data_IF_397669756910
#
_entry.id   IF_397669756910
#
_cell.length_a   1.000
_cell.length_b   1.000
_cell.length_c   1.000
_cell.angle_alpha   90.00
_cell.angle_beta   90.00
_cell.angle_gamma   90.00
#
_symmetry.space_group_name_H-M   'P 1'
#
loop_
_entity.id
_entity.type
_entity.pdbx_description
1 polymer ?
#
# COMPACT_ATOMS: atom_id res chain seq x y z
N UNK A 1 8.87 -1.47 -52.25
CA UNK A 1 8.22 -0.20 -52.48
C UNK A 1 7.72 -0.75 -51.26
N UNK A 2 7.81 0.59 -50.16
CA UNK A 2 7.78 0.41 -48.95
C UNK A 2 5.83 0.72 -49.22
N UNK A 3 4.41 -0.39 -49.13
CA UNK A 3 3.36 -0.14 -49.01
C UNK A 3 2.97 1.01 -47.68
N UNK A 4 3.11 2.09 -47.21
CA UNK A 4 2.51 2.84 -46.51
C UNK A 4 0.82 2.86 -46.49
N UNK A 5 0.16 2.39 -45.13
CA UNK A 5 -1.36 2.05 -45.19
C UNK A 5 -1.78 3.16 -44.90
N UNK A 6 -3.30 3.94 -45.57
CA UNK A 6 -3.69 5.13 -45.49
C UNK A 6 -4.04 5.51 -43.66
N UNK A 7 -4.24 6.76 -43.26
CA UNK A 7 -4.58 7.12 -42.24
C UNK A 7 -5.88 6.30 -41.57
N UNK A 8 -6.80 5.92 -42.11
CA UNK A 8 -7.38 5.51 -41.64
C UNK A 8 -7.48 4.01 -41.35
N UNK A 9 -7.06 2.91 -42.50
CA UNK A 9 -6.37 2.08 -41.98
C UNK A 9 -5.98 1.69 -40.63
N UNK A 10 -4.66 2.95 -40.45
CA UNK A 10 -3.72 2.76 -39.21
C UNK A 10 -4.63 3.04 -38.39
N UNK A 11 -5.58 3.79 -38.17
CA UNK A 11 -6.71 3.87 -37.05
C UNK A 11 -7.00 2.60 -36.45
N UNK A 12 -7.53 1.84 -37.92
CA UNK A 12 -8.54 0.70 -37.48
C UNK A 12 -7.19 -0.37 -36.74
N UNK A 13 -6.02 -0.42 -37.17
CA UNK A 13 -4.78 -1.23 -36.61
C UNK A 13 -4.65 -1.30 -35.22
N UNK A 14 -4.83 0.19 -34.94
CA UNK A 14 -4.39 0.63 -33.19
C UNK A 14 -5.83 0.58 -32.40
N UNK A 15 -6.86 0.93 -33.00
CA UNK A 15 -7.75 0.53 -32.18
C UNK A 15 -8.03 -1.05 -31.96
N UNK A 16 -7.34 -2.08 -32.67
CA UNK A 16 -7.30 -3.62 -33.05
C UNK A 16 -6.39 -4.18 -31.45
N UNK A 17 -4.95 -3.52 -32.03
CA UNK A 17 -4.39 -3.55 -30.68
C UNK A 17 -4.79 -3.36 -29.33
N UNK A 18 -5.03 -1.79 -29.70
CA UNK A 18 -5.59 -1.81 -28.44
C UNK A 18 -6.90 -2.60 -27.58
N UNK A 19 -7.96 -2.68 -27.90
CA UNK A 19 -8.78 -3.78 -27.63
C UNK A 19 -8.47 -5.41 -27.32
N UNK A 20 -7.19 -5.52 -28.13
CA UNK A 20 -6.67 -6.93 -27.86
C UNK A 20 -5.99 -6.81 -26.57
N UNK A 21 -5.01 -5.79 -26.46
CA UNK A 21 -4.32 -5.50 -24.74
C UNK A 21 -5.03 -5.73 -23.94
N UNK A 22 -6.03 -4.66 -23.72
CA UNK A 22 -7.10 -4.62 -22.96
C UNK A 22 -7.64 -5.88 -22.50
N UNK A 23 -7.99 -6.60 -23.52
CA UNK A 23 -8.36 -7.96 -23.24
C UNK A 23 -7.45 -8.88 -22.10
N UNK A 24 -6.18 -9.23 -22.92
CA UNK A 24 -5.21 -9.50 -22.08
C UNK A 24 -4.65 -8.75 -20.69
N UNK A 25 -5.02 -7.53 -20.25
CA UNK A 25 -4.48 -7.08 -19.23
C UNK A 25 -5.48 -7.80 -18.44
N UNK A 26 -7.11 -7.86 -18.79
CA UNK A 26 -8.53 -7.77 -18.22
C UNK A 26 -8.08 -9.73 -17.69
N UNK A 27 -8.03 -10.42 -18.47
CA UNK A 27 -7.94 -11.77 -18.25
C UNK A 27 -6.75 -12.24 -17.57
N UNK A 28 -5.46 -11.38 -17.54
CA UNK A 28 -4.49 -11.69 -15.98
C UNK A 28 -4.84 -11.25 -15.65
N UNK A 29 -6.12 -9.99 -15.28
CA UNK A 29 -5.95 -9.53 -13.87
C UNK A 29 -7.83 -10.60 -13.09
N UNK A 30 -8.18 -11.14 -14.22
CA UNK A 30 -9.12 -12.17 -13.76
C UNK A 30 -8.34 -13.39 -13.15
N UNK A 31 -7.52 -13.97 -13.70
CA UNK A 31 -6.33 -14.97 -13.13
C UNK A 31 -5.52 -14.70 -11.87
N UNK A 32 -5.28 -13.29 -11.72
CA UNK A 32 -4.50 -12.71 -10.35
C UNK A 32 -5.58 -12.61 -9.28
N UNK A 33 -6.05 -13.06 -8.55
CA UNK A 33 -7.11 -12.71 -7.76
C UNK A 33 -6.14 -11.36 -7.05
N UNK A 34 -6.44 -10.27 -7.24
CA UNK A 34 -6.18 -9.21 -6.46
C UNK A 34 -5.70 -9.37 -5.27
N UNK A 35 -4.63 -9.90 -4.95
CA UNK A 35 -3.88 -9.82 -3.83
C UNK A 35 -3.41 -8.31 -3.44
N UNK A 36 -4.32 -7.87 -2.21
CA UNK A 36 -4.58 -6.73 -1.09
C UNK A 36 -2.95 -7.12 -0.88
N UNK A 37 -2.40 -6.18 -1.12
CA UNK A 37 -0.76 -6.60 -0.20
C UNK A 37 -1.39 -6.66 1.20
N UNK A 38 -0.72 -8.13 1.48
CA UNK A 38 -1.03 -8.37 2.92
C UNK A 38 -0.08 -7.37 3.72
N UNK A 39 -0.83 -6.35 4.02
CA UNK A 39 -0.12 -5.23 4.83
C UNK A 39 0.40 -5.61 6.40
N UNK A 40 1.45 -6.72 6.56
CA UNK A 40 1.70 -7.09 7.70
C UNK A 40 2.14 -6.51 9.22
N UNK A 41 1.45 -6.81 9.99
CA UNK A 41 1.53 -6.12 11.27
C UNK A 41 3.04 -6.32 12.17
N UNK A 42 3.86 -5.01 11.76
CA UNK A 42 4.78 -5.03 12.18
C UNK A 42 5.22 -4.72 13.90
N UNK A 43 5.74 -5.59 14.46
CA UNK A 43 5.99 -5.71 15.65
C UNK A 43 7.32 -4.69 16.28
N UNK A 44 7.00 -3.20 16.21
CA UNK A 44 7.91 -1.73 16.27
C UNK A 44 8.01 -1.88 17.88
N UNK A 45 9.44 -2.23 18.10
CA UNK A 45 9.81 -2.01 20.10
C UNK A 45 9.83 -0.37 19.95
N UNK A 46 9.24 -0.06 21.51
CA UNK A 46 8.77 1.50 21.69
C UNK A 46 9.68 1.02 23.47
N UNK A 47 10.70 2.17 23.78
CA UNK A 47 11.17 2.00 25.16
C UNK A 47 9.53 2.77 26.42
N UNK A 48 9.56 2.38 27.16
CA UNK A 48 8.84 2.92 28.41
C UNK A 48 9.65 4.48 28.43
N UNK A 49 8.14 5.30 28.49
CA UNK A 49 8.83 6.98 28.76
C UNK A 49 8.71 6.87 30.05
N UNK A 50 9.53 7.15 31.46
CA UNK A 50 9.93 7.09 32.89
C UNK A 50 9.75 8.68 33.33
N UNK A 51 9.53 9.39 32.26
CA UNK A 51 9.26 11.28 33.06
C UNK A 51 10.54 11.86 33.41
N UNK A 52 11.91 10.92 33.32
CA UNK A 52 13.17 11.71 33.68
C UNK A 52 13.13 13.38 33.29
N UNK A 53 14.11 13.83 33.65
CA UNK A 53 14.29 15.35 33.04
C UNK A 53 15.48 15.17 32.06
N UNK A 54 14.77 16.13 31.13
CA UNK A 54 15.41 15.72 29.67
C UNK A 54 14.66 14.56 28.99
N UNK A 55 13.84 13.81 29.43
CA UNK A 55 13.28 13.06 27.89
C UNK A 55 12.11 13.56 27.13
N UNK A 56 12.10 13.44 25.60
CA UNK A 56 11.39 14.16 25.13
C UNK A 56 9.87 13.16 24.87
N UNK A 57 9.28 14.26 25.33
CA UNK A 57 7.71 13.00 25.82
C UNK A 57 7.15 13.43 24.45
N UNK A 58 7.22 14.43 23.41
CA UNK A 58 7.07 14.27 22.13
C UNK A 58 7.36 13.40 21.42
N UNK A 59 8.28 13.17 21.35
CA UNK A 59 8.97 12.13 20.61
C UNK A 59 8.59 10.58 21.07
N UNK A 60 8.15 10.32 21.99
CA UNK A 60 7.87 9.44 22.83
C UNK A 60 6.39 9.00 22.06
N UNK A 61 5.18 9.75 22.15
CA UNK A 61 4.20 9.95 21.85
C UNK A 61 4.27 9.58 20.15
N UNK A 62 5.19 9.95 19.65
CA UNK A 62 5.07 9.73 18.39
C UNK A 62 6.00 8.22 17.57
N UNK A 63 6.28 7.49 18.67
CA UNK A 63 6.84 6.27 18.38
C UNK A 63 6.18 5.60 18.84
N UNK A 64 5.23 5.44 19.85
CA UNK A 64 3.79 4.92 20.36
C UNK A 64 2.77 4.62 19.19
N UNK A 65 2.20 6.19 18.92
CA UNK A 65 1.62 6.35 17.49
C UNK A 65 1.80 5.35 16.15
N UNK A 66 3.36 5.93 15.82
CA UNK A 66 3.41 4.68 15.28
C UNK A 66 3.59 3.19 14.93
N UNK A 67 4.07 3.24 16.43
CA UNK A 67 3.89 1.42 16.42
C UNK A 67 2.61 1.23 16.65
N UNK A 68 1.42 1.51 17.32
CA UNK A 68 -0.37 1.46 16.85
C UNK A 68 -0.58 0.90 15.72
N UNK A 69 0.14 1.86 14.97
CA UNK A 69 -0.33 2.14 13.37
C UNK A 69 0.48 0.73 12.78
N UNK A 70 1.77 0.55 12.82
CA UNK A 70 2.46 -0.21 12.45
C UNK A 70 1.42 -1.88 12.99
N UNK A 71 1.66 -2.26 14.66
CA UNK A 71 1.13 -3.52 14.87
C UNK A 71 -0.63 -3.35 14.24
N UNK A 72 -1.00 -2.35 13.91
CA UNK A 72 -3.06 -2.27 13.62
C UNK A 72 -4.09 -2.37 14.85
N UNK A 73 -3.25 -2.09 16.00
CA UNK A 73 -3.98 -1.70 17.34
C UNK A 73 -5.16 -1.01 17.30
N UNK A 74 -6.28 -1.71 17.12
CA UNK A 74 -7.53 -0.46 16.67
C UNK A 74 -8.21 -0.37 18.13
N UNK A 75 -8.65 -1.51 18.94
CA UNK A 75 -9.21 -1.21 20.41
C UNK A 75 -8.23 0.00 21.01
N UNK A 76 -9.28 0.78 21.53
CA UNK A 76 -8.80 1.74 22.49
C UNK A 76 -8.08 1.40 23.37
N UNK A 77 -8.57 -0.09 24.29
CA UNK A 77 -8.08 -0.36 25.85
C UNK A 77 -6.67 -1.07 25.32
N UNK A 78 -7.06 -1.84 24.42
CA UNK A 78 -5.29 -2.08 23.65
C UNK A 78 -4.09 -1.13 23.42
N UNK A 79 -4.60 -0.04 23.03
CA UNK A 79 -3.79 1.13 22.52
C UNK A 79 -2.88 1.84 23.96
N UNK A 80 -4.39 1.82 25.23
CA UNK A 80 -3.53 2.58 26.05
C UNK A 80 -2.55 1.22 27.15
N UNK A 81 -3.06 0.24 26.99
CA UNK A 81 -2.39 -1.08 27.69
C UNK A 81 -0.89 -1.36 27.10
N UNK A 82 -0.83 -1.04 25.45
CA UNK A 82 0.24 -1.15 24.53
C UNK A 82 1.13 0.52 25.12
N UNK A 83 0.48 1.63 25.47
CA UNK A 83 1.61 2.61 25.75
C UNK A 83 2.16 2.69 27.24
N UNK A 84 0.78 1.53 27.47
CA UNK A 84 1.53 1.46 29.42
C UNK A 84 2.60 0.24 29.74
N UNK A 85 2.87 -0.77 28.75
CA UNK A 85 3.71 -2.20 28.87
C UNK A 85 5.25 -1.52 29.10
#
# INVERSE_FOLDING_TARGET
>A
MLRTISPTEQHGVALGFIMKEQREIAARATVSTPSTPRMESLKLHVNSYVGREGEPLLRWLVEVDTAITARRIVDPLSKVAFAMS
#
